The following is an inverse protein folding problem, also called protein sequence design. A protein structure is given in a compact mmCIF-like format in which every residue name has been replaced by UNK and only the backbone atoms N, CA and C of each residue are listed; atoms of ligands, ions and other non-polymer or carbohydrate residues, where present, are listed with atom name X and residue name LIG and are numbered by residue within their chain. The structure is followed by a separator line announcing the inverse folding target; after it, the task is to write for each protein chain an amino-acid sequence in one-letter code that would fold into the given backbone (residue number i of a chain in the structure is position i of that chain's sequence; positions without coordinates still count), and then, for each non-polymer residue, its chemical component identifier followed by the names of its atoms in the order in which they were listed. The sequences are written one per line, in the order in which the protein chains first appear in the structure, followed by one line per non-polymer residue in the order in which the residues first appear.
data_IF_983763602060
#
_entry.id   IF_983763602060
#
_cell.length_a   1.000
_cell.length_b   1.000
_cell.length_c   1.000
_cell.angle_alpha   90.00
_cell.angle_beta   90.00
_cell.angle_gamma   90.00
#
_symmetry.space_group_name_H-M   'P 1'
#
loop_
_entity.id
_entity.type
_entity.pdbx_description
1 polymer ?
#
# COMPACT_ATOMS: atom_id res chain seq x y z
N UNK A 1 -20.00 15.40 -2.78
CA UNK A 1 -19.11 16.40 -2.01
C UNK A 1 -18.11 15.61 -2.11
N UNK A 2 -17.03 16.36 -2.90
CA UNK A 2 -15.81 15.83 -3.64
C UNK A 2 -14.82 14.99 -2.76
N UNK A 3 -14.30 14.05 -2.58
CA UNK A 3 -13.85 12.79 -1.69
C UNK A 3 -12.13 13.02 -2.16
N UNK A 4 -12.12 14.05 -2.15
CA UNK A 4 -10.26 13.63 -2.72
C UNK A 4 -10.15 15.65 -3.13
N UNK A 5 -9.73 16.58 -1.90
CA UNK A 5 -10.20 17.86 -2.53
C UNK A 5 -8.36 18.24 -1.98
N UNK A 6 -7.46 17.33 -1.35
CA UNK A 6 -6.49 17.44 -0.67
C UNK A 6 -5.76 16.64 -1.05
N UNK A 7 -4.09 16.50 -1.14
CA UNK A 7 -2.76 15.78 -0.62
C UNK A 7 -1.75 15.98 0.11
N UNK A 8 -1.30 14.99 0.33
CA UNK A 8 -0.13 15.45 1.46
C UNK A 8 0.98 14.46 0.80
N UNK A 9 2.07 14.77 0.82
CA UNK A 9 3.36 13.88 0.24
C UNK A 9 3.95 13.43 1.73
N UNK A 10 4.81 11.94 1.70
CA UNK A 10 5.84 11.34 2.29
C UNK A 10 6.94 11.14 1.63
N UNK A 11 7.73 11.98 1.73
CA UNK A 11 9.34 11.75 0.29
C UNK A 11 10.36 11.11 0.84
N UNK A 12 10.86 9.54 0.82
CA UNK A 12 12.03 9.11 1.26
C UNK A 12 13.34 10.38 0.54
N UNK A 13 13.78 10.48 1.90
CA UNK A 13 14.81 11.33 1.72
C UNK A 13 16.14 10.83 0.83
N UNK A 14 16.61 11.20 -0.12
CA UNK A 14 17.86 10.38 -0.98
C UNK A 14 19.31 9.68 -0.52
N UNK A 15 19.51 10.52 0.72
CA UNK A 15 20.18 9.79 1.60
C UNK A 15 19.42 8.50 2.06
N UNK A 16 18.54 8.31 2.75
CA UNK A 16 18.32 7.12 3.34
C UNK A 16 18.11 6.04 2.78
N UNK A 17 17.62 6.66 1.18
CA UNK A 17 17.46 5.96 0.38
C UNK A 17 18.56 4.68 -0.26
N UNK A 18 19.63 5.73 -0.64
CA UNK A 18 20.97 5.04 -0.80
C UNK A 18 21.47 4.32 0.36
N UNK A 19 21.11 4.62 1.40
CA UNK A 19 21.42 3.57 2.41
C UNK A 19 20.55 2.11 3.03
N UNK A 20 19.23 2.23 2.84
CA UNK A 20 18.16 1.63 2.87
C UNK A 20 17.47 0.81 2.12
N UNK A 21 17.18 1.28 1.00
CA UNK A 21 16.27 1.50 -0.06
C UNK A 21 15.10 1.67 -0.22
N UNK A 22 14.23 2.02 -0.98
CA UNK A 22 13.23 2.29 -1.02
C UNK A 22 11.88 1.47 -0.60
N UNK A 23 11.90 0.30 -0.64
CA UNK A 23 11.13 -0.73 -0.34
C UNK A 23 11.01 -1.07 1.14
N UNK A 24 12.24 -0.97 1.92
CA UNK A 24 11.72 -0.74 3.42
C UNK A 24 11.66 0.46 3.95
N UNK A 25 12.29 1.83 3.47
CA UNK A 25 11.60 3.06 3.93
C UNK A 25 10.32 3.68 3.86
N UNK A 26 9.89 3.29 2.86
CA UNK A 26 8.30 3.72 2.34
C UNK A 26 7.57 2.02 3.21
N UNK A 27 8.32 1.45 3.45
CA UNK A 27 7.33 0.14 4.24
C UNK A 27 7.64 0.49 6.04
N UNK A 28 7.90 1.31 6.06
CA UNK A 28 8.38 2.00 7.71
C UNK A 28 7.43 3.27 7.63
N UNK A 29 7.17 3.97 6.53
CA UNK A 29 5.96 5.26 6.67
C UNK A 29 4.98 4.18 6.20
N UNK A 30 4.55 3.31 5.58
CA UNK A 30 3.42 2.41 5.50
C UNK A 30 2.77 1.84 6.94
N UNK A 31 3.84 1.13 7.58
CA UNK A 31 3.72 0.62 9.07
C UNK A 31 3.10 1.74 9.92
N UNK A 32 3.36 2.80 10.12
CA UNK A 32 3.59 4.03 10.72
C UNK A 32 1.97 4.39 10.29
N UNK A 33 1.38 4.79 9.34
CA UNK A 33 0.17 5.29 8.56
C UNK A 33 -0.76 4.13 8.96
N UNK A 34 -0.64 2.95 8.61
CA UNK A 34 -1.49 1.51 8.87
C UNK A 34 -1.73 2.08 10.48
N UNK A 35 -0.95 1.71 11.38
CA UNK A 35 -1.39 2.33 12.64
C UNK A 35 -2.15 3.90 13.03
N UNK A 36 -1.96 4.35 12.01
CA UNK A 36 -2.53 6.08 12.35
C UNK A 36 -4.29 6.23 11.40
N UNK A 37 -4.27 5.33 10.51
CA UNK A 37 -5.75 4.93 10.04
C UNK A 37 -6.86 4.45 10.69
N UNK A 38 -5.80 3.12 11.40
CA UNK A 38 -6.80 2.01 12.32
C UNK A 38 -7.01 2.90 13.53
N UNK A 39 -6.17 3.95 14.18
CA UNK A 39 -6.72 4.30 15.47
C UNK A 39 -7.81 5.18 15.25
N UNK A 40 -7.67 6.04 13.55
CA UNK A 40 -9.29 7.10 13.87
C UNK A 40 -10.12 6.30 13.01
N UNK A 41 -11.42 6.50 13.22
CA UNK A 41 -12.72 5.75 13.03
C UNK A 41 -12.62 6.74 11.76
N UNK A 42 -13.51 5.87 10.95
CA UNK A 42 -14.21 6.61 10.00
C UNK A 42 -13.04 7.48 8.72
N UNK A 43 -11.72 7.71 8.75
CA UNK A 43 -10.87 8.07 7.60
C UNK A 43 -11.32 7.24 6.85
N UNK A 44 -11.39 8.27 5.30
CA UNK A 44 -11.35 7.52 4.07
C UNK A 44 -9.82 8.74 3.54
N UNK A 45 -9.36 7.48 3.38
CA UNK A 45 -7.83 8.23 3.28
C UNK A 45 -7.45 7.43 1.84
N UNK A 46 -6.98 7.43 0.57
CA UNK A 46 -6.63 6.50 -0.47
C UNK A 46 -4.91 7.07 -0.55
N UNK A 47 -3.88 5.85 -0.68
CA UNK A 47 -2.71 6.06 -1.45
C UNK A 47 -2.18 5.89 -2.74
N UNK A 48 -1.28 6.76 -3.26
CA UNK A 48 -0.68 6.52 -3.97
C UNK A 48 0.96 6.13 -3.96
N UNK A 49 1.72 6.08 -5.20
CA UNK A 49 2.66 6.02 -5.25
C UNK A 49 3.48 7.09 -5.95
N UNK A 50 3.81 8.00 -6.57
CA UNK A 50 4.10 8.79 -7.70
C UNK A 50 5.00 8.63 -8.45
N UNK A 51 6.41 8.10 -7.99
CA UNK A 51 7.45 8.09 -8.42
C UNK A 51 7.72 6.30 -8.33
N UNK A 52 6.84 5.60 -8.29
CA UNK A 52 7.06 4.47 -8.71
C UNK A 52 7.14 3.94 -10.13
N UNK A 53 7.41 2.66 -10.36
CA UNK A 53 8.48 1.87 -11.50
C UNK A 53 7.50 0.67 -11.10
N UNK A 54 8.25 0.06 -12.57
CA UNK A 54 8.19 -1.50 -12.87
C UNK A 54 8.61 -2.52 -11.70
N UNK A 55 9.49 -2.46 -10.90
CA UNK A 55 10.10 -2.93 -10.03
C UNK A 55 10.57 -2.14 -8.45
N UNK A 56 9.99 -1.01 -8.39
CA UNK A 56 10.28 -0.34 -7.57
C UNK A 56 9.23 0.76 -7.25
N UNK A 57 9.52 0.74 -5.89
CA UNK A 57 7.97 1.72 -5.56
C UNK A 57 8.11 3.28 -5.28
N UNK A 58 9.24 3.53 -5.60
CA UNK A 58 9.75 5.31 -5.78
C UNK A 58 10.07 5.95 -4.33
N UNK A 59 9.65 5.58 -3.26
CA UNK A 59 10.36 6.07 -1.72
C UNK A 59 9.03 7.51 -2.20
N UNK A 60 8.18 7.36 -2.76
CA UNK A 60 6.59 9.03 -2.37
C UNK A 60 6.14 8.06 -2.35
N UNK A 61 5.32 8.34 -1.31
CA UNK A 61 3.89 8.40 -1.02
C UNK A 61 3.17 9.33 -0.86
N UNK A 62 1.70 9.61 -1.72
CA UNK A 62 0.69 10.70 -1.68
C UNK A 62 -0.48 10.35 -1.01
N UNK A 63 -0.41 10.99 -0.40
CA UNK A 63 -2.29 10.41 0.65
C UNK A 63 -3.11 11.39 0.13
N UNK A 64 -4.06 10.98 -0.34
CA UNK A 64 -5.28 11.70 -0.61
C UNK A 64 -6.70 11.61 0.38
N UNK A 65 -7.20 12.93 0.32
CA UNK A 65 -8.85 12.94 1.14
C UNK A 65 -9.25 14.08 1.33
N UNK A 66 -10.44 14.69 1.89
CA UNK A 66 -10.59 15.59 2.50
C UNK A 66 -9.36 16.00 2.91
N UNK A 67 -9.73 17.28 3.49
CA UNK A 67 -8.73 18.20 4.42
C UNK A 67 -8.69 18.16 5.57
N UNK A 68 -9.66 18.20 6.04
CA UNK A 68 -10.39 17.51 7.40
C UNK A 68 -9.78 15.93 8.02
N UNK A 69 -9.75 14.87 6.87
CA UNK A 69 -9.25 13.71 7.40
C UNK A 69 -7.96 13.95 7.23
N UNK A 70 -7.13 14.39 6.56
CA UNK A 70 -5.36 14.39 6.70
C UNK A 70 -4.94 15.37 7.77
N UNK A 71 -5.66 16.14 7.80
CA UNK A 71 -5.48 17.05 9.57
C UNK A 71 -5.66 16.41 10.66
N UNK A 72 -6.42 15.42 10.60
CA UNK A 72 -7.35 14.40 11.95
C UNK A 72 -6.06 13.49 11.93
N UNK A 73 -5.46 13.22 10.49
CA UNK A 73 -4.07 12.29 10.65
C UNK A 73 -2.70 12.94 10.67
N UNK A 74 -2.59 13.95 10.68
CA UNK A 74 -1.29 14.69 11.08
C UNK A 74 -1.05 14.44 12.39
N UNK A 75 -2.32 14.46 13.18
CA UNK A 75 -2.31 14.75 14.65
C UNK A 75 -1.55 13.56 14.96
N UNK A 76 -1.73 11.76 14.40
CA UNK A 76 -0.98 11.54 15.09
C UNK A 76 0.59 10.84 15.03
N UNK A 77 1.16 10.67 16.14
CA UNK A 77 2.58 10.48 15.97
C UNK A 77 2.96 9.32 15.61
N UNK A 78 2.42 8.75 14.61
CA UNK A 78 2.64 7.32 14.00
C UNK A 78 4.27 7.06 13.25
N UNK A 79 4.47 8.18 12.49
CA UNK A 79 6.07 8.18 11.87
C UNK A 79 7.14 8.99 12.30
N UNK A 80 6.90 9.48 13.81
CA UNK A 80 7.78 10.52 14.37
C UNK A 80 9.20 9.79 14.61
N UNK A 81 9.49 8.79 14.29
CA UNK A 81 10.62 7.86 14.47
C UNK A 81 11.56 7.43 12.89
N UNK A 82 10.51 8.32 12.19
CA UNK A 82 11.56 8.46 10.83
C UNK A 82 11.57 9.68 10.01
N UNK A 83 11.28 10.97 10.60
CA UNK A 83 11.98 12.30 10.57
C UNK A 83 13.40 12.84 10.18
N UNK A 84 14.53 11.64 10.38
CA UNK A 84 15.61 11.63 9.98
C UNK A 84 15.69 11.17 8.34
N UNK A 85 14.77 10.31 8.33
CA UNK A 85 14.30 9.45 7.04
C UNK A 85 13.42 10.12 5.92
N UNK A 86 12.80 10.97 5.90
CA UNK A 86 11.35 11.50 5.39
C UNK A 86 11.27 12.79 5.24
N UNK A 87 10.91 12.74 4.03
CA UNK A 87 10.49 14.61 4.26
C UNK A 87 9.13 14.30 3.87
N UNK A 88 8.15 15.38 4.76
CA UNK A 88 6.56 15.33 5.02
C UNK A 88 6.34 16.67 4.42
N UNK A 89 5.68 16.82 2.84
CA UNK A 89 5.17 17.76 2.87
C UNK A 89 3.77 18.65 3.43
N UNK A 90 3.66 19.94 3.65
CA UNK A 90 2.50 20.46 3.92
C UNK A 90 1.24 20.07 3.06
N UNK A 91 -0.04 20.07 3.57
CA UNK A 91 -1.01 19.99 3.27
C UNK A 91 -1.41 20.74 1.40
N UNK A 92 -1.93 20.32 0.93
CA UNK A 92 -2.07 20.73 -0.83
C UNK A 92 -3.54 20.51 -1.61
N UNK A 93 -4.02 21.46 -1.84
CA UNK A 93 -5.16 21.50 -2.79
C UNK A 93 -4.84 20.51 -3.78
N UNK A 94 -5.77 19.35 -4.14
CA UNK A 94 -5.62 18.54 -5.40
C UNK A 94 -5.84 19.46 -6.65
N UNK A 95 -4.93 19.35 -7.43
CA UNK A 95 -4.86 19.99 -8.73
C UNK A 95 -6.13 20.07 -9.66
N UNK A 96 -6.26 21.14 -10.44
CA UNK A 96 -7.61 20.89 -10.83
C UNK A 96 -7.92 20.26 -12.06
N UNK A 97 -6.73 19.75 -13.03
CA UNK A 97 -6.55 18.93 -13.94
C UNK A 97 -6.16 18.04 -13.47
N UNK A 98 -6.44 16.72 -13.47
CA UNK A 98 -6.37 15.79 -13.30
C UNK A 98 -7.01 14.79 -13.52
N UNK A 99 -5.82 13.25 -14.06
CA UNK A 99 -6.72 12.57 -14.58
C UNK A 99 -6.95 11.39 -12.86
N UNK A 100 -7.28 9.94 -12.59
CA UNK A 100 -7.77 9.43 -11.82
C UNK A 100 -6.78 7.83 -12.33
N UNK A 101 -6.76 7.32 -10.93
CA UNK A 101 -5.77 5.70 -11.01
C UNK A 101 -6.19 5.34 -10.25
N UNK A 102 -6.61 3.47 -9.91
CA UNK A 102 -7.06 3.03 -9.19
C UNK A 102 -5.34 2.13 -8.42
N UNK A 103 -5.05 2.61 -7.26
CA UNK A 103 -3.90 2.00 -6.46
C UNK A 103 -4.32 0.68 -5.52
N UNK A 104 -4.04 -0.69 -5.71
CA UNK A 104 -4.34 -1.63 -5.78
C UNK A 104 -3.66 -2.51 -4.80
N UNK A 105 -3.77 -3.19 -3.90
CA UNK A 105 -2.63 -4.74 -3.53
C UNK A 105 -2.85 -5.79 -4.68
N UNK A 106 -1.65 -6.23 -4.82
CA UNK A 106 -1.85 -7.06 -5.14
C UNK A 106 -1.47 -8.67 -4.78
N UNK A 107 -1.71 -9.92 -4.18
CA UNK A 107 -1.50 -10.83 -4.02
C UNK A 107 -1.67 -12.11 -4.79
N UNK A 108 -0.07 -13.16 -4.38
CA UNK A 108 -0.99 -14.13 -5.61
C UNK A 108 -0.36 -15.51 -4.51
N UNK A 109 -0.48 -16.69 -4.97
CA UNK A 109 -0.11 -17.77 -4.34
C UNK A 109 1.51 -18.07 -4.93
N UNK A 110 2.15 -17.19 -4.53
CA UNK A 110 3.51 -17.40 -4.30
C UNK A 110 4.02 -18.35 -3.25
N UNK A 111 3.35 -19.18 -2.27
CA UNK A 111 4.42 -20.16 -1.18
C UNK A 111 3.04 -20.97 -1.40
N UNK A 112 3.27 -22.34 -2.06
CA UNK A 112 2.94 -23.05 -2.36
C UNK A 112 2.72 -24.32 -1.19
N UNK A 113 3.46 -24.20 -0.29
CA UNK A 113 3.51 -24.71 0.95
C UNK A 113 1.95 -24.40 1.94
N UNK A 114 2.44 -22.56 1.55
CA UNK A 114 0.94 -22.33 2.55
C UNK A 114 0.15 -22.37 1.66
N UNK A 115 -0.50 -22.90 0.42
CA UNK A 115 -1.55 -22.83 -0.49
C UNK A 115 -1.97 -24.55 -0.05
N UNK A 116 -0.94 -24.89 -0.03
CA UNK A 116 -1.17 -26.97 -0.01
C UNK A 116 -1.86 -26.85 1.20
N UNK A 117 -1.12 -26.56 2.49
CA UNK A 117 -1.93 -26.77 3.89
C UNK A 117 -2.97 -25.95 3.97
N UNK A 118 -4.09 -25.08 3.72
CA UNK A 118 -4.97 -24.57 3.19
C UNK A 118 -5.81 -25.17 2.22
N UNK A 119 -5.39 -25.86 1.41
CA UNK A 119 -6.08 -26.80 0.75
C UNK A 119 -6.83 -28.08 1.38
N UNK A 120 -5.62 -28.48 2.09
CA UNK A 120 -5.73 -29.80 2.78
C UNK A 120 -6.82 -29.83 4.31
N UNK A 121 -6.58 -28.74 4.64
CA UNK A 121 -7.82 -28.32 5.72
C UNK A 121 -9.31 -27.71 5.49
N UNK A 122 -9.00 -27.06 4.24
CA UNK A 122 -9.86 -26.51 3.85
C UNK A 122 -11.23 -27.52 2.89
N UNK A 123 -10.53 -28.69 2.53
CA UNK A 123 -10.82 -29.96 1.39
C UNK A 123 -10.75 -31.38 2.25
N UNK A 124 -10.55 -31.31 3.26
CA UNK A 124 -9.89 -32.78 4.27
C UNK A 124 -9.31 -33.68 3.67
N UNK A 125 -8.03 -33.14 2.65
CA UNK A 125 -7.73 -33.94 1.53
C UNK A 125 -5.93 -34.71 2.10
N UNK A 126 -5.71 -35.46 1.76
CA UNK A 126 -4.15 -36.01 1.87
C UNK A 126 -3.03 -34.92 1.61
N UNK A 127 -2.02 -34.69 2.01
CA UNK A 127 -1.31 -33.80 1.64
C UNK A 127 -0.31 -34.32 0.34
N UNK A 128 -0.37 -35.74 0.14
CA UNK A 128 -0.14 -35.89 -1.34
C UNK A 128 -1.21 -35.50 -2.25
N UNK A 129 -2.22 -35.43 -1.86
CA UNK A 129 -3.71 -35.01 -2.97
C UNK A 129 -3.01 -33.52 -2.60
N UNK A 130 -3.22 -32.57 -2.08
CA UNK A 130 -2.93 -31.51 -2.14
C UNK A 130 -1.70 -30.86 -2.62
N UNK A 131 -0.87 -31.59 -3.24
CA UNK A 131 0.25 -31.28 -3.74
C UNK A 131 0.19 -31.94 -5.51
N UNK A 132 -0.55 -32.93 -5.43
CA UNK A 132 -1.17 -32.65 -6.67
C UNK A 132 -1.99 -31.85 -7.45
N UNK A 133 -2.99 -31.06 -6.32
CA UNK A 133 -3.69 -29.74 -6.80
C UNK A 133 -2.68 -28.79 -7.16
N UNK A 134 -2.25 -29.01 -5.90
CA UNK A 134 -1.18 -27.37 -6.40
C UNK A 134 0.29 -27.54 -6.33
N UNK A 135 0.64 -28.29 -7.00
CA UNK A 135 2.04 -28.71 -7.73
C UNK A 135 3.19 -27.55 -7.60
N UNK A 136 4.55 -27.45 -7.15
CA UNK A 136 5.30 -25.95 -6.95
C UNK A 136 5.14 -25.49 -8.66
N UNK A 137 5.01 -26.37 -10.14
CA UNK A 137 5.17 -25.80 -11.08
C UNK A 137 4.06 -24.53 -10.91
N UNK A 138 2.67 -24.29 -10.06
CA UNK A 138 1.99 -23.58 -9.87
C UNK A 138 2.12 -22.05 -9.65
N UNK A 139 3.42 -22.17 -8.84
CA UNK A 139 3.85 -20.81 -7.86
C UNK A 139 3.60 -19.50 -9.02
N UNK A 140 3.36 -18.75 -8.69
CA UNK A 140 2.76 -17.22 -9.18
C UNK A 140 3.45 -16.48 -8.48
N UNK A 141 4.97 -16.08 -9.26
CA UNK A 141 5.82 -14.92 -9.33
C UNK A 141 5.43 -13.45 -9.30
N UNK A 142 5.52 -12.68 -8.57
CA UNK A 142 4.52 -11.44 -9.09
C UNK A 142 5.81 -10.25 -9.42
N UNK A 143 5.92 -9.65 -10.35
CA UNK A 143 6.75 -8.56 -10.62
C UNK A 143 6.14 -7.52 -10.76
N UNK A 144 5.84 -6.98 -9.50
CA UNK A 144 5.23 -5.27 -9.57
C UNK A 144 5.96 -4.95 -8.33
N UNK A 145 5.98 -3.62 -8.10
CA UNK A 145 6.72 -3.00 -7.24
C UNK A 145 6.41 -3.23 -6.02
N UNK A 146 6.70 -3.31 -4.66
CA UNK A 146 6.34 -3.51 -3.19
C UNK A 146 7.21 -2.57 -2.56
N UNK A 147 6.80 -2.39 -1.24
CA UNK A 147 7.41 -2.38 -0.16
C UNK A 147 7.03 -3.15 1.21
N UNK A 148 7.82 -3.20 2.27
CA UNK A 148 8.15 -4.28 2.79
C UNK A 148 7.23 -4.09 4.53
N UNK A 149 6.70 -4.57 4.87
CA UNK A 149 6.39 -4.45 5.97
C UNK A 149 6.65 -5.87 7.11
N UNK A 150 6.79 -5.34 8.50
CA UNK A 150 6.37 -6.32 9.63
C UNK A 150 5.34 -5.88 10.47
N UNK A 151 4.27 -7.11 10.40
CA UNK A 151 3.47 -7.61 10.68
C UNK A 151 2.95 -7.36 12.28
N UNK A 152 2.48 -6.17 12.90
CA UNK A 152 2.43 -6.10 14.34
C UNK A 152 1.44 -7.24 14.82
N UNK A 153 0.19 -7.56 13.90
CA UNK A 153 -0.30 -8.72 13.98
C UNK A 153 -0.35 -10.17 13.96
N UNK A 154 0.70 -10.68 12.97
CA UNK A 154 1.09 -11.63 12.89
C UNK A 154 2.54 -12.25 13.57
N UNK A 155 3.11 -10.79 13.84
CA UNK A 155 4.82 -11.18 14.00
C UNK A 155 5.87 -11.31 12.35
N UNK A 156 4.71 -11.64 11.56
CA UNK A 156 5.34 -11.46 10.30
C UNK A 156 6.51 -10.64 9.97
N UNK A 157 7.98 -11.16 9.43
CA UNK A 157 8.48 -9.99 9.37
C UNK A 157 8.83 -9.90 7.64
N UNK A 158 9.15 -8.87 7.29
CA UNK A 158 9.64 -8.71 5.66
C UNK A 158 8.84 -8.95 4.68
N UNK A 159 7.06 -8.84 5.00
CA UNK A 159 6.48 -8.98 3.96
C UNK A 159 6.13 -8.50 3.02
N UNK A 160 6.49 -8.50 1.50
CA UNK A 160 6.30 -8.29 0.40
C UNK A 160 4.49 -7.60 0.32
N UNK A 161 4.07 -6.15 0.16
CA UNK A 161 3.00 -5.89 0.17
C UNK A 161 3.14 -5.21 -1.52
N UNK A 162 2.53 -5.95 -3.21
CA UNK A 162 2.63 -5.78 -4.19
C UNK A 162 1.52 -4.96 -4.42
N UNK A 163 2.24 -3.45 -4.98
CA UNK A 163 1.38 -3.00 -5.75
C UNK A 163 1.09 -2.20 -6.91
N UNK A 164 -0.34 -2.32 -7.41
CA UNK A 164 -0.33 -2.13 -8.94
C UNK A 164 -1.06 -0.95 -9.09
N UNK A 165 -0.78 0.20 -9.92
CA UNK A 165 -1.45 1.34 -10.25
C UNK A 165 -2.27 0.91 -11.64
N UNK A 166 -3.35 1.19 -11.94
CA UNK A 166 -4.18 0.92 -13.16
C UNK A 166 -3.03 1.97 -14.25
N UNK A 167 -3.94 2.10 -15.67
CA UNK A 167 -3.64 3.34 -16.59
C UNK A 167 -4.79 4.37 -15.92
N UNK A 168 -4.42 5.60 -16.52
CA UNK A 168 -4.78 6.63 -15.80
C UNK A 168 -6.43 6.23 -16.78
N UNK A 169 -7.95 6.49 -15.95
CA UNK A 169 -8.84 7.04 -16.04
C UNK A 169 -9.21 8.63 -16.10
N UNK A 170 -10.30 8.53 -16.77
CA UNK A 170 -11.02 9.61 -17.03
C UNK A 170 -12.10 9.97 -15.90
N UNK A 171 -12.33 9.21 -15.05
CA UNK A 171 -14.12 8.89 -14.24
C UNK A 171 -13.42 8.68 -13.08
N UNK A 172 -13.61 9.24 -12.13
CA UNK A 172 -13.77 8.99 -10.65
C UNK A 172 -14.63 7.69 -10.46
N UNK A 173 -14.12 6.76 -9.73
CA UNK A 173 -14.89 5.56 -8.91
C UNK A 173 -14.85 5.68 -7.50
N UNK A 174 -15.80 5.99 -6.70
CA UNK A 174 -16.06 5.87 -5.53
C UNK A 174 -15.73 4.39 -4.98
N UNK A 175 -15.17 4.19 -3.40
CA UNK A 175 -15.16 2.55 -3.01
C UNK A 175 -14.57 3.15 -1.72
N UNK A 176 -14.37 2.03 -0.82
CA UNK A 176 -13.92 2.23 0.13
C UNK A 176 -11.72 2.13 0.15
N UNK A 177 -11.48 2.69 1.23
CA UNK A 177 -9.98 2.01 1.35
C UNK A 177 -9.84 1.07 2.37
N UNK A 178 -8.68 -0.11 2.19
CA UNK A 178 -8.48 -0.35 3.31
C UNK A 178 -7.32 -0.07 4.30
N UNK A 179 -6.77 -0.85 5.32
CA UNK A 179 -6.17 -0.20 6.63
C UNK A 179 -5.07 0.42 5.86
N UNK A 180 -4.39 0.45 5.03
CA UNK A 180 -3.14 0.94 3.88
C UNK A 180 -3.73 1.91 3.15
N UNK A 181 -5.02 2.42 2.85
CA UNK A 181 -4.90 3.41 1.96
C UNK A 181 -5.87 3.30 0.72
N UNK A 182 -5.33 1.80 0.35
CA UNK A 182 -5.11 0.94 -0.71
C UNK A 182 -6.64 0.79 -1.25
N UNK A 183 -6.70 0.46 -2.63
CA UNK A 183 -8.64 0.08 -2.47
C UNK A 183 -7.94 -0.93 -4.22
N UNK A 184 -9.28 -1.50 -3.97
CA UNK A 184 -9.53 -2.31 -5.36
C UNK A 184 -10.39 -1.48 -6.41
N UNK A 185 -10.92 -0.66 -6.00
CA UNK A 185 -12.47 -0.13 -6.94
C UNK A 185 -12.06 1.14 -6.61
N UNK A 186 -11.90 2.28 -5.43
CA UNK A 186 -11.53 3.71 -5.37
C UNK A 186 -10.48 4.10 -6.41
N UNK A 187 -11.11 5.45 -6.72
CA UNK A 187 -9.58 5.59 -7.29
C UNK A 187 -9.48 7.05 -6.76
N UNK A 188 -7.91 7.35 -6.79
CA UNK A 188 -7.39 8.41 -6.45
C UNK A 188 -6.90 9.79 -7.62
N UNK A 189 -7.07 10.76 -7.55
CA UNK A 189 -6.19 11.60 -8.15
C UNK A 189 -4.98 11.01 -8.97
N UNK A 190 -4.47 11.42 -10.32
CA UNK A 190 -3.39 10.91 -10.89
C UNK A 190 -2.63 12.46 -11.57
N UNK A 191 -1.32 12.92 -11.10
CA UNK A 191 -0.88 14.44 -11.43
C UNK A 191 0.34 13.95 -10.99
#
# INVERSE_FOLDING_TARGET
MKMMEAYQDIIVLEQAQSEMGNPLLTGKAMEGLHKALVSISGLRIGVSFPLHTENDIGGHIRLHGKASDLERLSKCKGMSHLDDYLEISEFQPTPAEHRFQNVRRVQSKSNPARVRRRIVRNLNVSEEEALKIYPDSKKQILRLPYFLIDSASTGQKSIRVFVKHTMPLDRHADGDFGSYGLSPVATVPLF
#
